data_IF_235456813212
#
_entry.id   IF_235456813212
#
_cell.length_a   1.000
_cell.length_b   1.000
_cell.length_c   1.000
_cell.angle_alpha   90.00
_cell.angle_beta   90.00
_cell.angle_gamma   90.00
#
_symmetry.space_group_name_H-M   'P 1'
#
loop_
_entity.id
_entity.type
_entity.pdbx_description
1 polymer ?
#
# COMPACT_ATOMS: atom_id res chain seq x y z
N UNK A 1 -33.21 10.12 -14.15
CA UNK A 1 -32.14 8.85 -14.21
C UNK A 1 -30.93 8.91 -13.18
N UNK A 2 -30.90 8.00 -12.15
CA UNK A 2 -30.02 8.04 -11.31
C UNK A 2 -28.89 7.63 -11.96
N UNK A 3 -27.41 8.55 -11.99
CA UNK A 3 -26.56 8.45 -12.96
C UNK A 3 -25.42 6.99 -12.05
N UNK A 4 -26.23 6.13 -12.47
CA UNK A 4 -25.53 4.64 -11.94
C UNK A 4 -23.82 5.00 -12.12
N UNK A 5 -23.03 4.80 -11.01
CA UNK A 5 -21.70 4.86 -11.71
C UNK A 5 -21.11 3.63 -10.66
N UNK A 6 -20.94 1.86 -10.91
CA UNK A 6 -20.59 1.31 -10.52
C UNK A 6 -19.37 1.34 -9.83
N UNK A 7 -18.74 2.32 -9.89
CA UNK A 7 -17.01 2.75 -9.45
C UNK A 7 -17.26 3.53 -8.18
N UNK A 8 -18.60 3.86 -7.69
CA UNK A 8 -18.69 4.89 -6.65
C UNK A 8 -18.50 4.56 -5.18
N UNK A 9 -17.80 5.08 -4.70
CA UNK A 9 -17.68 4.64 -2.95
C UNK A 9 -18.29 5.39 -2.17
N UNK A 10 -19.43 6.14 -2.21
CA UNK A 10 -20.21 7.20 -1.89
C UNK A 10 -20.43 6.40 -0.47
N UNK A 11 -20.32 6.80 0.82
CA UNK A 11 -20.38 6.57 1.79
C UNK A 11 -19.40 4.89 2.45
N UNK A 12 -18.73 5.05 1.83
CA UNK A 12 -17.21 3.74 2.55
C UNK A 12 -16.50 4.68 2.91
N UNK A 13 -15.99 3.57 3.85
CA UNK A 13 -14.42 4.26 4.91
C UNK A 13 -13.41 3.31 4.32
N UNK A 14 -12.46 3.94 3.98
CA UNK A 14 -11.20 3.17 2.88
C UNK A 14 -9.96 4.03 3.96
N UNK A 15 -9.18 3.21 4.93
CA UNK A 15 -7.75 3.04 5.15
C UNK A 15 -6.79 2.87 4.08
N UNK A 16 -5.87 4.06 3.71
CA UNK A 16 -4.81 3.68 3.08
C UNK A 16 -3.50 4.19 3.91
N UNK A 17 -2.56 2.46 3.24
CA UNK A 17 -1.24 2.99 4.46
C UNK A 17 -0.27 3.20 3.62
N UNK A 18 1.39 4.09 4.02
CA UNK A 18 2.02 4.66 2.79
C UNK A 18 0.82 5.88 2.12
N UNK A 19 0.53 6.44 2.63
CA UNK A 19 -0.40 7.53 1.79
C UNK A 19 0.63 8.68 1.72
N UNK A 20 1.29 8.97 2.42
CA UNK A 20 2.07 10.14 2.25
C UNK A 20 3.02 10.55 0.93
N UNK A 21 2.77 9.71 0.00
CA UNK A 21 3.55 9.93 -1.32
C UNK A 21 2.74 9.03 -2.30
N UNK A 22 3.46 9.18 -3.43
CA UNK A 22 3.21 7.96 -4.64
C UNK A 22 2.33 7.20 -4.96
N UNK A 23 1.70 5.80 -5.35
CA UNK A 23 0.91 5.69 -5.66
C UNK A 23 -0.32 5.57 -4.24
N UNK A 24 0.09 5.47 -2.91
CA UNK A 24 -0.22 5.21 -1.74
C UNK A 24 -1.34 6.92 -1.75
N UNK A 25 -0.75 8.21 -1.81
CA UNK A 25 -1.10 9.49 -2.41
C UNK A 25 -2.16 9.23 -3.57
N UNK A 26 -2.02 8.65 -4.07
CA UNK A 26 -2.84 9.01 -5.56
C UNK A 26 -4.16 8.03 -5.14
N UNK A 27 -4.18 6.66 -4.88
CA UNK A 27 -5.59 6.22 -4.55
C UNK A 27 -6.34 6.39 -3.30
N UNK A 28 -5.62 7.31 -2.29
CA UNK A 28 -6.51 8.35 -1.32
C UNK A 28 -7.06 9.16 -2.28
N UNK A 29 -6.19 9.42 -2.90
CA UNK A 29 -7.05 11.03 -3.62
C UNK A 29 -8.04 10.41 -4.57
N UNK A 30 -8.17 9.31 -5.33
CA UNK A 30 -8.47 8.96 -6.53
C UNK A 30 -10.27 8.38 -5.33
N UNK A 31 -10.01 7.65 -5.15
CA UNK A 31 -10.97 7.43 -3.93
C UNK A 31 -12.23 8.00 -3.10
N UNK A 32 -11.53 9.04 -2.62
CA UNK A 32 -12.07 10.44 -2.71
C UNK A 32 -12.68 11.02 -3.49
N UNK A 33 -12.08 11.34 -4.44
CA UNK A 33 -12.84 12.17 -5.43
C UNK A 33 -14.05 11.07 -6.21
N UNK A 34 -14.50 9.51 -5.83
CA UNK A 34 -14.92 8.42 -5.96
C UNK A 34 -16.25 8.65 -4.60
N UNK A 35 -15.86 9.52 -3.65
CA UNK A 35 -16.92 9.93 -2.81
C UNK A 35 -16.57 9.20 -1.81
N UNK A 36 -15.37 8.32 -1.63
CA UNK A 36 -15.11 7.92 0.08
C UNK A 36 -14.51 8.61 1.16
N UNK A 37 -14.93 8.53 2.19
CA UNK A 37 -14.21 8.88 3.26
C UNK A 37 -12.87 8.09 3.60
N UNK A 38 -12.26 9.37 3.85
CA UNK A 38 -10.52 8.27 3.61
C UNK A 38 -10.15 8.13 5.23
N UNK A 39 -9.15 7.30 5.30
CA UNK A 39 -8.29 7.56 6.81
C UNK A 39 -6.75 7.13 5.78
N UNK A 40 -6.17 8.11 6.15
CA UNK A 40 -4.83 8.13 5.49
C UNK A 40 -3.70 8.11 6.82
N UNK A 41 -2.66 6.97 6.53
CA UNK A 41 -1.55 7.14 7.48
C UNK A 41 -0.55 7.04 6.84
N UNK A 42 1.03 7.72 7.34
CA UNK A 42 2.23 7.41 7.05
C UNK A 42 3.57 7.84 7.68
N UNK A 43 4.57 7.82 7.96
CA UNK A 43 5.30 8.50 9.19
C UNK A 43 5.81 10.01 8.76
N UNK A 44 5.52 10.56 7.34
CA UNK A 44 5.68 11.41 7.30
C UNK A 44 4.56 12.46 7.26
N UNK A 45 4.80 13.61 8.23
CA UNK A 45 3.50 13.91 8.89
C UNK A 45 3.01 15.07 7.53
N UNK A 46 4.43 15.59 7.23
CA UNK A 46 3.81 17.09 6.62
C UNK A 46 3.32 16.63 5.29
N UNK A 47 3.96 15.56 4.84
CA UNK A 47 3.54 14.78 3.30
C UNK A 47 2.41 14.09 3.81
N UNK A 48 1.90 13.97 4.93
CA UNK A 48 0.41 13.13 4.95
C UNK A 48 -0.41 14.52 5.00
N UNK A 49 -0.11 15.51 5.59
CA UNK A 49 -0.92 16.87 5.57
C UNK A 49 -1.44 17.05 3.99
N UNK A 50 -0.35 17.23 3.23
CA UNK A 50 -0.27 17.61 1.84
C UNK A 50 -1.21 16.95 1.41
N UNK A 51 -1.27 15.33 1.34
CA UNK A 51 -2.06 14.21 1.06
C UNK A 51 -3.80 14.48 1.45
N UNK A 52 -3.68 15.22 2.59
CA UNK A 52 -5.15 14.89 3.32
C UNK A 52 -5.45 16.40 2.39
N UNK A 53 -5.03 17.21 2.29
CA UNK A 53 -5.66 18.79 1.29
C UNK A 53 -5.96 18.14 0.11
N UNK A 54 -5.21 17.02 -0.51
CA UNK A 54 -5.92 16.96 -1.99
C UNK A 54 -7.18 16.22 -1.86
N UNK A 55 -7.48 15.71 -0.50
CA UNK A 55 -9.00 14.74 -0.77
C UNK A 55 -10.11 15.54 -0.86
N UNK A 56 -10.81 15.22 -1.63
CA UNK A 56 -12.08 15.69 -1.95
C UNK A 56 -13.21 15.27 -1.03
N UNK A 57 -14.29 16.09 -0.41
CA UNK A 57 -15.10 15.64 0.45
C UNK A 57 -15.07 15.92 1.87
N UNK A 58 -15.71 15.34 3.28
CA UNK A 58 -15.80 15.70 4.31
C UNK A 58 -15.54 14.67 5.12
N UNK A 59 -14.86 14.63 6.15
CA UNK A 59 -15.00 13.65 7.09
C UNK A 59 -13.58 12.66 7.22
N UNK A 60 -12.62 13.26 6.38
CA UNK A 60 -11.51 12.52 6.37
C UNK A 60 -10.34 12.58 7.57
N UNK A 61 -9.74 11.68 7.53
CA UNK A 61 -9.07 11.15 8.70
C UNK A 61 -7.19 11.54 8.83
N UNK A 62 -6.17 12.12 9.40
CA UNK A 62 -4.76 12.07 8.75
C UNK A 62 -4.82 11.17 10.27
N UNK A 63 -3.52 10.27 10.57
CA UNK A 63 -2.89 10.03 11.41
C UNK A 63 -1.27 9.52 11.49
N UNK A 64 -0.78 10.08 11.18
CA UNK A 64 1.20 9.83 11.64
C UNK A 64 0.79 8.48 12.39
N UNK A 65 1.32 7.39 11.58
CA UNK A 65 1.72 6.30 12.19
C UNK A 65 3.32 5.82 12.18
N UNK A 66 4.00 4.65 12.25
CA UNK A 66 5.14 3.99 12.00
C UNK A 66 4.52 2.50 12.34
N UNK A 67 3.95 1.75 11.08
CA UNK A 67 3.40 0.43 11.20
C UNK A 67 5.05 -0.56 11.45
N UNK A 68 5.79 -0.05 12.15
CA UNK A 68 6.84 -1.00 12.51
C UNK A 68 6.81 -1.17 13.84
N UNK A 69 5.96 -0.03 15.09
CA UNK A 69 5.38 0.02 16.02
C UNK A 69 4.22 -0.12 16.23
N UNK A 70 4.40 -1.53 17.51
CA UNK A 70 3.32 -2.39 17.98
C UNK A 70 2.08 -1.26 18.90
N UNK A 71 2.78 -0.42 19.21
CA UNK A 71 2.20 0.74 19.67
C UNK A 71 1.42 1.76 18.97
N UNK A 72 2.12 2.39 17.88
CA UNK A 72 1.29 3.08 16.99
C UNK A 72 0.74 2.22 15.90
N UNK A 73 0.52 1.27 15.88
CA UNK A 73 -0.73 0.20 15.61
C UNK A 73 -1.89 0.58 16.60
N UNK A 74 -1.29 0.10 17.16
CA UNK A 74 -2.43 0.30 18.37
C UNK A 74 -3.36 1.51 18.17
N UNK A 75 -2.48 2.64 18.60
CA UNK A 75 -3.41 3.88 18.71
C UNK A 75 -4.19 3.79 16.91
N UNK A 76 -3.63 3.64 16.15
CA UNK A 76 -4.12 4.26 14.54
C UNK A 76 -5.24 3.16 14.58
N UNK A 77 -5.37 1.87 15.35
CA UNK A 77 -6.65 1.28 15.13
C UNK A 77 -7.50 1.58 15.68
N UNK A 78 -7.54 1.88 17.35
CA UNK A 78 -8.23 2.65 18.28
C UNK A 78 -8.99 3.80 17.63
N UNK A 79 -8.21 4.61 16.85
CA UNK A 79 -9.05 5.88 16.29
C UNK A 79 -9.49 5.40 14.90
N UNK A 80 -9.25 4.64 14.29
CA UNK A 80 -10.09 4.55 12.93
C UNK A 80 -11.62 4.06 13.16
N UNK A 81 -12.33 4.66 12.87
CA UNK A 81 -13.58 4.48 12.40
C UNK A 81 -13.98 2.19 11.77
N UNK A 82 -14.87 2.06 11.63
CA UNK A 82 -14.94 0.77 11.09
C UNK A 82 -15.02 1.35 9.51
N UNK A 83 -14.43 -0.14 8.65
CA UNK A 83 -14.03 0.19 7.39
C UNK A 83 -14.50 -0.26 6.69
N UNK A 84 -14.92 0.07 5.32
CA UNK A 84 -15.15 -0.75 3.79
C UNK A 84 -13.40 -1.04 3.12
N UNK A 85 -13.38 -0.56 3.41
CA UNK A 85 -11.83 -0.82 2.78
C UNK A 85 -10.54 -1.00 2.89
N UNK A 86 -9.72 -1.37 2.98
CA UNK A 86 -8.36 -1.25 3.46
C UNK A 86 -7.37 -1.71 2.20
N UNK A 87 -6.18 -0.44 2.06
CA UNK A 87 -5.48 -0.72 0.99
C UNK A 87 -3.64 -0.77 2.24
N UNK A 88 -3.48 -1.65 1.70
CA UNK A 88 -1.70 -1.80 2.60
C UNK A 88 -0.60 -1.40 1.71
N UNK A 89 -0.17 -0.65 1.22
CA UNK A 89 0.55 0.50 0.17
C UNK A 89 2.09 0.72 1.33
N UNK A 90 1.95 1.22 2.20
CA UNK A 90 3.15 1.11 3.26
C UNK A 90 4.70 -0.22 2.86
N UNK A 91 5.53 0.43 2.46
CA UNK A 91 6.63 0.17 1.97
C UNK A 91 7.77 0.38 1.67
N UNK A 92 8.88 0.00 1.66
CA UNK A 92 10.28 0.47 1.09
C UNK A 92 10.98 -0.24 -0.35
N UNK A 93 11.84 0.11 -1.36
CA UNK A 93 12.31 -0.38 -1.78
C UNK A 93 14.09 -0.88 -1.66
N UNK A 94 14.42 -1.85 -2.31
CA UNK A 94 15.16 -2.29 -1.91
C UNK A 94 16.20 -2.87 -2.52
N UNK A 95 17.46 -2.87 -2.70
CA UNK A 95 18.17 -3.40 -4.03
C UNK A 95 19.73 -3.83 -3.36
N UNK A 96 19.99 -4.54 -2.89
CA UNK A 96 21.29 -5.21 -2.68
C UNK A 96 21.72 -6.65 -3.17
N UNK A 97 23.18 -7.25 -3.89
CA UNK A 97 23.29 -8.58 -4.10
C UNK A 97 23.23 -9.42 -2.89
N UNK A 98 22.48 -10.55 -3.42
CA UNK A 98 22.16 -11.63 -2.48
C UNK A 98 23.66 -11.92 -1.21
N UNK A 99 25.15 -12.01 -1.83
CA UNK A 99 26.23 -12.33 -0.85
C UNK A 99 26.71 -11.06 -0.02
N UNK A 100 25.96 -9.91 -0.43
CA UNK A 100 26.07 -8.79 0.68
C UNK A 100 24.92 -8.08 1.58
N UNK A 101 24.10 -9.68 1.31
CA UNK A 101 22.67 -9.28 2.89
C UNK A 101 23.24 -9.02 4.07
N UNK A 102 22.73 -8.68 5.03
CA UNK A 102 23.23 -8.65 6.69
C UNK A 102 21.83 -8.97 6.85
N UNK A 103 21.59 -9.64 8.49
CA UNK A 103 20.96 -9.58 9.15
C UNK A 103 19.96 -8.85 9.30
N UNK A 104 20.36 -7.23 8.92
CA UNK A 104 19.64 -6.06 9.23
C UNK A 104 18.83 -5.50 8.73
N UNK A 105 19.35 -5.65 7.23
CA UNK A 105 18.85 -5.90 6.00
C UNK A 105 17.52 -6.61 5.67
N UNK A 106 17.63 -8.07 6.39
CA UNK A 106 16.48 -8.85 6.18
C UNK A 106 14.98 -8.28 7.27
N UNK A 107 15.86 -7.68 8.17
CA UNK A 107 14.75 -7.13 9.67
C UNK A 107 14.15 -5.79 9.09
N UNK A 108 14.98 -4.89 8.20
CA UNK A 108 14.39 -3.43 8.06
C UNK A 108 13.40 -4.02 7.07
N UNK A 109 13.31 -4.70 5.71
CA UNK A 109 12.84 -4.76 4.45
C UNK A 109 11.82 -6.02 4.77
N UNK A 110 11.30 -6.86 5.87
CA UNK A 110 10.85 -7.82 6.08
C UNK A 110 9.57 -6.85 7.01
N UNK A 111 10.38 -6.39 8.05
CA UNK A 111 9.28 -5.34 9.26
C UNK A 111 8.28 -4.42 8.17
N UNK A 112 9.18 -3.48 7.32
CA UNK A 112 8.20 -2.26 6.82
C UNK A 112 7.56 -3.03 5.80
N UNK A 113 7.63 -4.35 4.62
CA UNK A 113 6.91 -4.66 3.43
C UNK A 113 5.77 -5.45 4.22
N UNK A 114 6.22 -6.47 5.04
CA UNK A 114 5.49 -7.46 5.35
C UNK A 114 5.00 -7.71 6.72
N UNK A 115 5.68 -7.33 7.67
CA UNK A 115 5.56 -7.37 9.37
C UNK A 115 4.29 -6.31 9.57
N UNK A 116 4.36 -5.08 9.47
CA UNK A 116 4.09 -3.87 9.45
C UNK A 116 2.26 -4.21 9.21
N UNK A 117 2.11 -4.42 7.71
CA UNK A 117 1.15 -4.78 6.81
C UNK A 117 0.40 -6.24 7.57
N UNK A 118 0.71 -7.02 7.63
CA UNK A 118 0.25 -8.81 8.58
C UNK A 118 -0.40 -7.72 10.02
N UNK A 119 0.79 -7.15 10.58
CA UNK A 119 0.31 -6.74 12.44
C UNK A 119 -0.64 -6.07 12.09
N UNK A 120 -0.94 -4.91 11.22
CA UNK A 120 -2.06 -3.66 11.22
C UNK A 120 -3.31 -4.76 10.90
N UNK A 121 -3.23 -5.53 10.01
CA UNK A 121 -4.59 -6.33 9.52
C UNK A 121 -4.97 -7.06 10.40
N UNK A 122 -4.20 -8.09 11.49
CA UNK A 122 -4.59 -8.53 12.24
C UNK A 122 -5.41 -8.00 13.53
N UNK A 123 -4.62 -6.70 14.00
CA UNK A 123 -5.30 -5.89 14.85
C UNK A 123 -6.37 -4.99 14.63
N UNK A 124 -6.79 -4.88 13.00
CA UNK A 124 -8.13 -4.25 12.54
C UNK A 124 -8.90 -5.29 12.87
N UNK A 125 -8.73 -6.46 12.36
CA UNK A 125 -9.60 -7.65 12.89
C UNK A 125 -9.76 -7.65 13.68
N UNK A 126 -8.88 -8.10 15.09
CA UNK A 126 -9.70 -8.25 16.67
C UNK A 126 -10.17 -7.58 16.92
N UNK A 127 -10.17 -5.81 16.59
CA UNK A 127 -10.93 -4.65 16.95
C UNK A 127 -12.14 -4.15 16.09
N UNK A 128 -12.61 -5.78 15.11
CA UNK A 128 -13.58 -5.49 14.35
C UNK A 128 -14.00 -4.35 14.01
N UNK A 129 -12.53 -3.86 13.20
CA UNK A 129 -12.37 -2.46 12.70
C UNK A 129 -12.98 -2.78 10.78
N UNK A 130 -13.23 -4.22 10.43
CA UNK A 130 -13.16 -4.01 9.22
C UNK A 130 -14.89 -5.04 8.88
N UNK A 131 -15.63 -4.05 8.22
CA UNK A 131 -17.16 -4.58 8.05
C UNK A 131 -16.67 -5.79 7.29
N UNK A 132 -18.29 -6.16 7.23
CA UNK A 132 -18.48 -7.56 6.13
C UNK A 132 -18.92 -6.90 5.16
N UNK A 133 -18.27 -7.49 3.51
CA UNK A 133 -18.70 -7.07 2.59
C UNK A 133 -17.19 -6.14 2.23
N UNK A 134 -16.59 -5.94 2.61
CA UNK A 134 -15.33 -5.16 2.46
C UNK A 134 -14.47 -5.17 1.08
N UNK A 135 -13.48 -4.58 0.97
CA UNK A 135 -12.54 -4.83 0.35
C UNK A 135 -11.17 -4.35 0.71
N UNK A 136 -10.17 -5.83 0.59
CA UNK A 136 -8.71 -5.56 1.12
C UNK A 136 -7.63 -5.78 0.15
N UNK A 137 -7.09 -4.70 0.09
CA UNK A 137 -6.11 -4.58 -0.97
C UNK A 137 -4.34 -4.47 -0.93
N UNK A 138 -3.75 -5.33 -1.05
CA UNK A 138 -2.52 -5.36 -0.48
C UNK A 138 -1.03 -4.76 -2.19
N UNK A 139 -0.47 -4.04 -1.92
CA UNK A 139 0.27 -3.79 -2.72
C UNK A 139 1.52 -4.62 -3.01
N UNK A 140 1.45 -5.79 -3.50
CA UNK A 140 2.68 -6.32 -4.00
C UNK A 140 3.45 -5.58 -4.54
N UNK A 141 4.20 -6.20 -5.98
CA UNK A 141 5.26 -6.17 -6.87
C UNK A 141 5.40 -7.20 -8.12
N UNK A 142 5.29 -6.89 -8.94
CA UNK A 142 5.73 -7.81 -10.42
C UNK A 142 7.22 -8.65 -10.24
N UNK A 143 7.66 -8.00 -8.80
CA UNK A 143 9.02 -8.21 -8.39
C UNK A 143 9.10 -9.34 -7.60
N UNK A 144 7.76 -9.83 -7.58
CA UNK A 144 7.45 -11.06 -6.71
C UNK A 144 7.41 -12.22 -7.82
N UNK A 145 6.92 -12.12 -8.84
CA UNK A 145 6.98 -13.31 -9.93
C UNK A 145 8.42 -13.46 -10.98
N UNK A 146 8.41 -11.90 -11.28
CA UNK A 146 9.67 -11.34 -12.32
C UNK A 146 10.97 -10.39 -11.68
N UNK A 147 11.21 -11.06 -11.02
CA UNK A 147 12.44 -10.44 -10.45
C UNK A 147 13.81 -10.03 -10.82
N UNK A 148 14.65 -9.12 -10.28
CA UNK A 148 16.07 -8.73 -11.18
C UNK A 148 17.03 -8.43 -10.35
N UNK A 149 18.53 -8.50 -10.92
CA UNK A 149 19.47 -9.18 -9.97
C UNK A 149 19.77 -7.55 -8.70
N UNK A 150 19.99 -8.12 -7.40
CA UNK A 150 19.70 -6.96 -6.70
C UNK A 150 18.21 -7.31 -5.87
N UNK A 151 17.42 -7.45 -6.26
CA UNK A 151 16.07 -7.19 -6.05
C UNK A 151 15.67 -8.57 -4.45
N UNK A 152 16.49 -9.40 -4.92
CA UNK A 152 15.49 -11.05 -3.61
C UNK A 152 15.56 -10.56 -2.81
N UNK A 153 15.60 -9.68 -1.59
CA UNK A 153 14.42 -9.16 -0.54
C UNK A 153 13.75 -8.71 -0.46
N UNK A 154 13.55 -7.77 -2.00
CA UNK A 154 12.40 -6.60 -1.90
C UNK A 154 11.21 -7.77 -2.73
N UNK A 155 11.71 -8.51 -3.60
CA UNK A 155 11.02 -9.84 -4.15
C UNK A 155 10.23 -10.42 -2.93
N UNK A 156 11.04 -11.16 -2.17
CA UNK A 156 10.89 -12.29 -1.53
C UNK A 156 9.70 -11.93 -0.66
N UNK A 157 9.85 -10.34 0.18
CA UNK A 157 8.91 -9.30 1.19
C UNK A 157 7.67 -9.56 0.16
N UNK A 158 7.63 -9.23 -1.27
CA UNK A 158 6.10 -8.95 -1.66
C UNK A 158 5.90 -9.96 -2.29
N UNK A 159 6.67 -11.27 -2.69
CA UNK A 159 6.11 -12.23 -2.47
C UNK A 159 5.16 -13.18 -0.91
N UNK A 160 5.95 -12.64 0.02
CA UNK A 160 5.13 -13.32 1.08
C UNK A 160 3.73 -12.30 1.49
N UNK A 161 3.79 -11.08 1.16
CA UNK A 161 2.37 -10.40 0.58
C UNK A 161 1.40 -11.24 0.21
N UNK A 162 1.48 -11.93 -1.03
CA UNK A 162 0.64 -12.64 -1.99
C UNK A 162 0.64 -13.70 -1.03
N UNK A 163 1.10 -14.84 -0.84
CA UNK A 163 0.78 -15.58 0.20
C UNK A 163 -0.08 -15.68 1.12
N UNK A 164 0.19 -14.83 2.09
CA UNK A 164 -0.41 -14.04 2.90
C UNK A 164 -1.78 -13.93 2.75
N UNK A 165 -2.40 -12.58 1.93
CA UNK A 165 -3.56 -12.44 0.93
C UNK A 165 -4.23 -13.70 0.25
N UNK A 166 -3.80 -14.79 0.12
CA UNK A 166 -4.27 -15.56 -0.29
C UNK A 166 -5.25 -16.53 0.91
N UNK A 167 -4.01 -16.62 1.73
CA UNK A 167 -4.72 -17.52 3.43
C UNK A 167 -6.00 -16.60 3.88
N UNK A 168 -5.73 -15.35 3.79
CA UNK A 168 -6.70 -14.38 4.41
C UNK A 168 -7.98 -14.43 3.60
N UNK A 169 -7.88 -14.25 2.31
CA UNK A 169 -9.12 -14.49 1.76
C UNK A 169 -10.22 -16.05 1.72
N UNK A 170 -9.24 -16.48 2.20
CA UNK A 170 -9.79 -17.92 2.48
C UNK A 170 -10.66 -17.79 3.76
N UNK A 171 -9.98 -17.02 5.10
CA UNK A 171 -10.48 -17.13 6.19
C UNK A 171 -11.30 -16.08 6.48
N UNK A 172 -11.87 -15.05 5.54
CA UNK A 172 -12.64 -14.19 5.23
C UNK A 172 -13.40 -14.03 4.15
N UNK A 173 -13.88 -15.24 3.44
CA UNK A 173 -14.72 -15.30 2.68
C UNK A 173 -16.09 -15.29 3.70
N UNK A 174 -15.93 -16.26 4.53
CA UNK A 174 -17.68 -16.53 5.02
C UNK A 174 -18.02 -15.29 5.56
N UNK A 175 -17.63 -13.77 5.96
CA UNK A 175 -17.84 -12.65 6.08
C UNK A 175 -17.90 -11.96 4.18
N UNK A 176 -18.15 -12.50 3.45
CA UNK A 176 -17.59 -11.87 2.14
C UNK A 176 -17.17 -10.82 1.92
N UNK A 177 -16.12 -10.60 2.82
CA UNK A 177 -14.77 -9.72 2.57
C UNK A 177 -13.58 -10.48 1.14
N UNK A 178 -13.32 -9.23 0.09
CA UNK A 178 -12.78 -9.67 -0.79
C UNK A 178 -10.86 -9.29 -0.23
N UNK A 179 -10.34 -10.08 -0.83
CA UNK A 179 -8.83 -9.70 -0.73
C UNK A 179 -8.24 -10.18 -1.51
N UNK A 180 -7.57 -8.60 -2.53
CA UNK A 180 -7.00 -9.05 -3.46
C UNK A 180 -5.24 -8.51 -3.39
N UNK A 181 -4.28 -8.97 -4.52
CA UNK A 181 -3.05 -8.08 -4.36
C UNK A 181 -3.00 -7.50 -5.85
N UNK A 182 -2.26 -6.11 -5.71
CA UNK A 182 -2.01 -5.22 -6.85
C UNK A 182 -0.68 -5.59 -7.12
N UNK A 183 0.16 -5.75 -8.28
CA UNK A 183 1.02 -6.11 -8.84
C UNK A 183 1.73 -5.44 -9.54
N UNK A 184 2.04 -4.08 -8.98
CA UNK A 184 2.87 -3.26 -10.15
C UNK A 184 4.33 -3.40 -10.89
N UNK A 185 4.32 -2.88 -12.02
CA UNK A 185 5.48 -2.89 -12.42
C UNK A 185 6.25 -1.61 -12.67
N UNK A 186 7.27 -0.99 -13.22
CA UNK A 186 8.37 0.27 -12.54
C UNK A 186 6.81 1.15 -12.40
N UNK A 187 7.03 2.00 -11.72
CA UNK A 187 6.00 3.41 -11.25
C UNK A 187 7.21 5.18 -10.87
N UNK A 188 6.69 5.87 -11.49
CA UNK A 188 7.78 6.99 -11.20
C UNK A 188 7.20 7.44 -10.04
N UNK A 189 8.30 7.19 -8.77
CA UNK A 189 7.82 7.23 -7.53
C UNK A 189 9.20 7.88 -6.78
N UNK A 190 8.95 8.29 -5.48
CA UNK A 190 10.04 8.58 -4.89
C UNK A 190 10.92 6.81 -4.64
N UNK A 191 10.41 5.97 -4.34
CA UNK A 191 10.86 4.69 -4.39
C UNK A 191 11.76 4.03 -5.08
N UNK A 192 11.43 4.37 -6.41
CA UNK A 192 12.34 3.72 -7.26
C UNK A 192 13.84 4.77 -7.63
N UNK A 193 13.74 5.87 -7.00
CA UNK A 193 14.97 6.59 -7.13
C UNK A 193 15.69 6.27 -6.05
N UNK A 194 15.17 5.43 -5.00
CA UNK A 194 15.65 5.06 -3.62
C UNK A 194 16.59 3.85 -4.30
N UNK A 195 16.54 3.26 -5.20
CA UNK A 195 17.27 2.06 -5.76
C UNK A 195 18.73 1.39 -5.83
N UNK A 196 19.41 2.86 -5.95
CA UNK A 196 20.67 3.04 -6.61
C UNK A 196 20.76 3.31 -7.78
N UNK A 197 19.83 3.59 -8.68
CA UNK A 197 19.93 3.69 -10.38
C UNK A 197 19.60 5.33 -10.24
N UNK A 198 20.27 6.47 -11.43
CA UNK A 198 20.14 7.64 -11.61
C UNK A 198 18.88 8.00 -12.25
N UNK A 199 18.44 9.07 -12.43
CA UNK A 199 17.09 9.30 -12.99
C UNK A 199 17.07 9.42 -14.34
N UNK A 200 18.31 9.56 -14.78
CA UNK A 200 18.90 9.19 -16.19
C UNK A 200 18.53 7.85 -16.56
N UNK A 201 19.34 6.99 -15.86
CA UNK A 201 19.54 5.30 -15.91
C UNK A 201 17.57 4.89 -16.23
N UNK A 202 17.33 5.66 -15.30
CA UNK A 202 15.87 4.72 -14.95
C UNK A 202 15.39 5.31 -16.61
N UNK A 203 15.35 6.58 -16.87
CA UNK A 203 14.55 7.06 -18.30
C UNK A 203 15.08 6.53 -19.68
N UNK A 204 16.16 5.60 -19.40
CA UNK A 204 16.62 5.15 -20.58
C UNK A 204 16.03 3.32 -20.51
N UNK A 205 15.87 3.01 -19.04
CA UNK A 205 15.48 1.80 -19.61
C UNK A 205 14.24 1.86 -19.41
N UNK A 206 12.91 2.60 -18.78
CA UNK A 206 11.62 2.94 -19.66
C UNK A 206 11.64 2.61 -21.25
N UNK A 207 12.63 2.88 -21.91
CA UNK A 207 12.26 2.35 -23.17
C UNK A 207 12.52 1.26 -23.55
N UNK A 208 13.11 0.31 -23.23
CA UNK A 208 12.83 -1.21 -23.02
C UNK A 208 11.49 -1.70 -22.95
N UNK A 209 10.58 -1.14 -21.63
CA UNK A 209 9.13 -1.50 -21.80
C UNK A 209 8.24 -1.16 -23.65
N UNK A 210 7.52 -1.87 -23.57
CA UNK A 210 6.18 -1.93 -24.78
C UNK A 210 5.70 -0.36 -25.16
N UNK A 211 5.32 0.47 -24.03
CA UNK A 211 4.63 1.35 -24.02
C UNK A 211 5.74 2.80 -23.91
N UNK A 212 7.06 2.07 -23.81
CA UNK A 212 8.21 3.37 -23.97
C UNK A 212 8.09 4.42 -23.04
N UNK A 213 7.36 3.68 -21.67
CA UNK A 213 7.39 4.61 -20.35
C UNK A 213 6.90 3.40 -19.44
N UNK A 214 7.65 4.51 -18.21
CA UNK A 214 6.70 3.56 -16.64
C UNK A 214 5.78 3.99 -16.51
N UNK A 215 4.68 3.40 -15.14
CA UNK A 215 3.90 3.98 -14.84
C UNK A 215 3.74 5.04 -14.21
N UNK A 216 2.79 5.91 -13.70
CA UNK A 216 2.97 6.76 -12.88
C UNK A 216 1.62 6.51 -12.10
N UNK A 217 1.51 7.34 -10.65
CA UNK A 217 0.94 6.93 -9.59
C UNK A 217 -0.56 6.77 -10.35
N UNK A 218 -1.15 7.60 -11.14
CA UNK A 218 -2.45 7.85 -11.51
C UNK A 218 -2.77 6.87 -12.65
N UNK A 219 -2.03 6.32 -13.18
CA UNK A 219 -2.15 5.05 -14.09
C UNK A 219 -3.15 3.55 -13.27
#
# INVERSE_FOLDING_TARGET
>A
MDNYNPFALVGKRILVTGASAGIGRAIAVACSRMGAVMVVTGRNQVRLDETYHLLEGKGHQSQKADLSSEEDIATLVHDTPTLDGVVHCAGIGFRKPCKMLAFSDVDEVMSVNFKSSVCLQAALLKEKKVNKRSSIVFLASRAAVSPSIGNSLYSASKGALISYANCLALELAPRLVRVNCISPAMVWTDLILQGGLTKEDLEREQLKYPLKRYGTPED
#
